data_IF_153281761516
#
_entry.id   IF_153281761516
#
_cell.length_a   1.000
_cell.length_b   1.000
_cell.length_c   1.000
_cell.angle_alpha   90.00
_cell.angle_beta   90.00
_cell.angle_gamma   90.00
#
_symmetry.space_group_name_H-M   'P 1'
#
loop_
_entity.id
_entity.type
_entity.pdbx_description
1 polymer ?
#
# COMPACT_ATOMS: atom_id res chain seq x y z
N UNK A 1 2.13 -17.12 31.60
CA UNK A 1 1.15 -17.89 30.31
C UNK A 1 0.18 -17.30 30.35
N UNK A 2 0.16 -16.44 29.57
CA UNK A 2 -1.71 -16.70 29.35
C UNK A 2 -2.45 -17.31 27.96
N UNK A 3 -2.82 -18.51 28.98
CA UNK A 3 -3.11 -19.64 27.72
C UNK A 3 -4.33 -19.62 27.30
N UNK A 4 -5.26 -18.37 27.34
CA UNK A 4 -6.67 -18.21 26.87
C UNK A 4 -6.74 -16.94 26.61
N UNK A 5 -5.38 -16.62 25.22
CA UNK A 5 -5.45 -15.22 24.37
C UNK A 5 -6.63 -15.59 23.41
N UNK A 6 -7.93 -14.59 23.45
CA UNK A 6 -8.73 -14.66 22.45
C UNK A 6 -7.90 -14.95 20.79
N UNK A 7 -8.79 -15.71 20.24
CA UNK A 7 -8.14 -15.47 18.55
C UNK A 7 -8.48 -14.01 18.20
N UNK A 8 -7.42 -13.07 17.36
CA UNK A 8 -7.22 -12.41 16.55
C UNK A 8 -8.87 -12.35 16.04
N UNK A 9 -10.00 -11.55 15.66
CA UNK A 9 -11.40 -11.77 14.82
C UNK A 9 -10.26 -10.98 13.54
N UNK A 10 -10.57 -11.83 12.39
CA UNK A 10 -10.26 -11.53 10.28
C UNK A 10 -11.44 -11.29 10.41
N UNK A 11 -11.56 -10.57 8.98
CA UNK A 11 -12.43 -10.17 7.95
C UNK A 11 -12.68 -11.82 7.37
N UNK A 12 -14.17 -12.54 7.59
CA UNK A 12 -14.96 -12.73 6.88
C UNK A 12 -15.62 -12.80 5.68
N UNK A 13 -15.78 -11.84 5.02
CA UNK A 13 -16.39 -11.22 4.04
C UNK A 13 -15.11 -11.63 3.42
N UNK A 14 -16.00 -11.63 1.91
CA UNK A 14 -15.67 -12.16 0.20
C UNK A 14 -15.07 -10.98 -0.42
N UNK A 15 -15.20 -9.53 -0.17
CA UNK A 15 -15.85 -8.34 -0.91
C UNK A 15 -14.27 -7.20 -0.14
N UNK A 16 -13.35 -7.36 -1.05
CA UNK A 16 -12.03 -6.16 -0.73
C UNK A 16 -11.83 -5.56 -1.92
N UNK A 17 -10.92 -4.40 -1.96
CA UNK A 17 -10.54 -3.45 -2.85
C UNK A 17 -9.07 -3.96 -2.59
N UNK A 18 -8.18 -4.32 -4.01
CA UNK A 18 -7.32 -4.69 -4.10
C UNK A 18 -6.39 -5.50 -5.22
N UNK A 19 -5.54 -5.75 -6.25
CA UNK A 19 -5.60 -6.55 -6.87
C UNK A 19 -5.12 -7.48 -7.36
N UNK A 20 -5.46 -8.42 -8.05
CA UNK A 20 -4.79 -10.20 -8.46
C UNK A 20 -3.05 -10.04 -8.33
N UNK A 21 -2.89 -10.44 -7.39
CA UNK A 21 -1.47 -10.09 -7.79
C UNK A 21 -0.57 -11.70 -8.34
N UNK A 22 -1.15 -12.56 -8.08
CA UNK A 22 -0.84 -14.38 -8.49
C UNK A 22 -1.54 -14.55 -9.58
N UNK A 23 -1.95 -13.99 -10.68
CA UNK A 23 -2.88 -13.59 -11.36
C UNK A 23 -3.83 -15.12 -11.23
N UNK A 24 -4.45 -15.54 -9.69
CA UNK A 24 -5.53 -16.54 -9.84
C UNK A 24 -6.41 -15.88 -9.54
N UNK A 25 -7.88 -16.77 -9.78
CA UNK A 25 -8.93 -16.28 -9.73
C UNK A 25 -10.07 -17.33 -8.84
N UNK A 26 -9.39 -18.59 -9.18
CA UNK A 26 -10.09 -19.44 -8.32
C UNK A 26 -9.51 -19.83 -6.70
N UNK A 27 -8.75 -19.48 -6.56
CA UNK A 27 -7.47 -19.54 -5.12
C UNK A 27 -7.45 -21.19 -4.68
N UNK A 28 -6.82 -21.72 -6.25
CA UNK A 28 -6.24 -23.07 -6.17
C UNK A 28 -5.11 -22.75 -6.06
N UNK A 29 -4.05 -23.27 -4.62
CA UNK A 29 -3.34 -23.44 -4.46
C UNK A 29 -2.13 -24.13 -5.67
N UNK A 30 -0.81 -23.56 -6.13
CA UNK A 30 0.08 -23.61 -6.78
C UNK A 30 1.20 -23.47 -6.48
N UNK A 31 2.55 -24.26 -6.40
CA UNK A 31 3.40 -23.77 -6.14
C UNK A 31 4.00 -21.56 -6.48
N UNK A 32 3.41 -21.41 -7.12
CA UNK A 32 3.58 -19.89 -7.39
C UNK A 32 2.23 -18.92 -7.13
N UNK A 33 1.09 -19.28 -6.63
CA UNK A 33 -0.05 -18.97 -6.06
C UNK A 33 -0.60 -19.20 -4.93
N UNK A 34 -0.63 -17.96 -4.08
CA UNK A 34 -1.25 -17.59 -2.86
C UNK A 34 -1.97 -18.62 -2.89
N UNK A 35 -2.37 -19.69 -1.52
CA UNK A 35 -3.42 -20.97 -0.83
C UNK A 35 -4.21 -20.20 -0.10
N UNK A 36 -4.76 -18.99 -0.36
CA UNK A 36 -5.56 -18.16 0.54
C UNK A 36 -6.68 -17.98 -0.26
N UNK A 37 -8.00 -17.89 0.51
CA UNK A 37 -9.76 -17.77 -0.26
C UNK A 37 -9.54 -16.31 -1.15
N UNK A 38 -9.12 -16.28 -2.28
CA UNK A 38 -9.21 -14.80 -2.82
C UNK A 38 -10.69 -13.75 -2.59
N UNK A 39 -10.85 -12.48 -2.63
CA UNK A 39 -11.67 -11.57 -2.68
C UNK A 39 -12.41 -10.97 -4.13
N UNK A 40 -13.72 -11.40 -3.73
CA UNK A 40 -14.10 -9.71 -5.04
C UNK A 40 -14.41 -8.60 -5.15
N UNK A 41 -13.44 -7.59 -5.72
CA UNK A 41 -13.82 -6.49 -5.79
C UNK A 41 -15.46 -6.24 -5.38
N UNK A 42 -15.31 -4.70 -5.03
CA UNK A 42 -16.70 -4.06 -4.76
C UNK A 42 -17.41 -4.19 -6.44
N UNK A 43 -17.07 -3.66 -7.64
CA UNK A 43 -17.12 -3.92 -8.92
C UNK A 43 -16.84 -5.59 -9.24
N UNK A 44 -16.90 -6.21 -8.76
CA UNK A 44 -17.25 -7.60 -8.83
C UNK A 44 -15.89 -8.34 -9.82
N UNK A 45 -14.79 -7.53 -10.07
CA UNK A 45 -13.85 -8.49 -10.53
C UNK A 45 -13.06 -9.70 -8.96
N UNK A 46 -13.38 -10.75 -9.50
CA UNK A 46 -12.61 -12.36 -9.08
C UNK A 46 -10.79 -11.90 -8.60
N UNK A 47 -10.51 -12.71 -7.85
CA UNK A 47 -9.24 -13.02 -7.78
C UNK A 47 -7.84 -11.82 -7.29
N UNK A 48 -9.17 -11.42 -6.03
CA UNK A 48 -8.60 -9.99 -5.40
C UNK A 48 -7.81 -10.66 -4.06
N UNK A 49 -6.30 -10.64 -3.99
CA UNK A 49 -5.40 -10.87 -3.01
C UNK A 49 -5.07 -9.97 -2.18
N UNK A 50 -5.86 -9.68 -0.95
CA UNK A 50 -5.93 -8.96 -0.02
C UNK A 50 -6.18 -9.25 1.43
N UNK A 51 -4.74 -10.48 1.82
CA UNK A 51 -4.95 -10.88 3.28
C UNK A 51 -4.36 -10.07 4.49
N UNK A 52 -4.29 -8.72 3.74
CA UNK A 52 -3.70 -7.46 4.71
C UNK A 52 -5.23 -6.86 5.67
N UNK A 53 -6.01 -7.35 4.61
CA UNK A 53 -7.65 -6.50 5.11
C UNK A 53 -8.42 -7.51 5.70
N UNK A 54 -7.88 -8.97 5.16
CA UNK A 54 -8.39 -10.14 5.74
C UNK A 54 -7.77 -9.84 7.51
N UNK A 55 -6.50 -9.93 7.87
CA UNK A 55 -5.79 -9.72 9.05
C UNK A 55 -6.44 -8.44 9.61
N UNK A 56 -6.40 -7.28 9.04
CA UNK A 56 -6.55 -6.23 9.73
C UNK A 56 -7.95 -5.16 9.68
N UNK A 57 -8.62 -5.39 8.76
CA UNK A 57 -9.96 -5.19 8.71
C UNK A 57 -11.20 -5.49 10.16
N UNK A 58 -11.11 -6.09 10.55
CA UNK A 58 -11.94 -6.01 11.69
C UNK A 58 -11.18 -4.96 12.74
N UNK A 59 -10.17 -4.70 12.86
CA UNK A 59 -9.60 -3.71 13.93
C UNK A 59 -9.87 -2.54 13.59
N UNK A 60 -10.82 -1.73 14.16
CA UNK A 60 -11.54 -0.59 14.09
C UNK A 60 -10.47 0.72 13.63
N UNK A 61 -9.33 0.68 14.38
CA UNK A 61 -8.45 1.81 14.60
C UNK A 61 -7.76 2.02 12.54
N UNK A 62 -8.15 0.39 12.10
CA UNK A 62 -7.62 0.87 10.91
C UNK A 62 -8.76 0.89 9.79
N UNK A 63 -10.17 0.73 10.33
CA UNK A 63 -11.13 1.10 9.34
C UNK A 63 -11.15 2.50 8.64
N UNK A 64 -11.88 2.70 7.68
CA UNK A 64 -11.66 3.74 7.52
C UNK A 64 -12.10 4.93 8.51
N UNK A 65 -11.60 6.36 8.30
CA UNK A 65 -11.67 7.08 9.74
C UNK A 65 -11.59 6.75 10.82
N UNK A 66 -10.90 5.81 11.00
CA UNK A 66 -10.50 5.33 12.54
C UNK A 66 -9.09 5.63 12.32
N UNK A 67 -8.65 5.58 14.43
CA UNK A 67 -7.25 6.54 14.55
C UNK A 67 -6.14 6.60 13.74
N UNK A 68 -6.29 5.28 13.16
CA UNK A 68 -4.76 4.87 12.51
C UNK A 68 -5.12 5.82 11.27
N UNK A 69 -5.93 5.40 10.52
CA UNK A 69 -6.37 6.29 9.02
C UNK A 69 -6.03 8.23 9.57
N UNK A 70 -6.74 8.58 10.03
CA UNK A 70 -6.92 9.83 10.58
C UNK A 70 -5.43 10.45 10.78
N UNK A 71 -4.84 9.88 11.73
CA UNK A 71 -3.52 10.01 12.53
C UNK A 71 -3.00 10.04 11.17
N UNK A 72 -2.71 8.70 10.40
CA UNK A 72 -1.52 8.80 9.86
C UNK A 72 -1.60 9.90 8.31
N UNK A 73 -2.91 10.20 7.87
CA UNK A 73 -2.85 11.28 7.12
C UNK A 73 -3.00 12.21 7.42
N UNK A 74 -3.34 12.54 8.70
CA UNK A 74 -3.03 14.11 9.26
C UNK A 74 -1.24 14.24 9.34
N UNK A 75 -0.56 13.41 9.82
CA UNK A 75 0.80 13.21 9.84
C UNK A 75 1.64 13.30 8.78
N UNK A 76 1.19 12.72 7.54
CA UNK A 76 1.42 13.04 6.51
C UNK A 76 1.50 14.44 5.47
N UNK A 77 0.22 15.08 5.82
CA UNK A 77 -0.13 16.56 5.13
C UNK A 77 0.37 17.42 6.39
N UNK A 78 0.60 17.00 7.06
CA UNK A 78 1.85 18.28 8.18
C UNK A 78 2.95 18.19 8.30
N UNK A 79 3.41 16.86 8.17
CA UNK A 79 4.83 16.78 7.85
C UNK A 79 5.31 16.37 7.00
N UNK A 80 4.87 16.21 5.88
CA UNK A 80 5.79 15.83 4.57
C UNK A 80 6.31 14.46 4.78
N UNK A 81 6.71 13.63 6.05
CA UNK A 81 7.28 12.85 6.15
C UNK A 81 6.29 11.73 5.15
N UNK A 82 7.55 10.62 4.56
CA UNK A 82 7.08 9.83 3.90
C UNK A 82 6.10 9.96 2.58
N UNK A 83 6.48 11.02 1.99
CA UNK A 83 5.57 11.98 0.63
C UNK A 83 6.75 10.57 -0.22
N UNK A 84 5.76 10.01 -1.11
CA UNK A 84 6.08 9.32 -2.17
C UNK A 84 5.41 10.06 -3.41
N UNK A 85 6.23 10.28 -4.04
CA UNK A 85 6.37 10.75 -5.23
C UNK A 85 6.44 9.74 -6.57
N UNK A 86 5.59 9.31 -7.38
CA UNK A 86 5.21 8.80 -8.69
C UNK A 86 5.78 9.65 -9.93
N UNK A 87 6.91 8.95 -10.52
CA UNK A 87 6.71 9.45 -11.69
C UNK A 87 6.87 8.63 -12.93
N UNK A 88 6.31 8.78 -14.00
CA UNK A 88 6.07 8.42 -15.09
C UNK A 88 6.53 8.56 -16.32
N UNK A 89 7.72 8.17 -16.88
CA UNK A 89 8.74 8.49 -17.96
C UNK A 89 8.23 7.35 -19.45
N UNK A 90 8.78 8.04 -20.31
CA UNK A 90 8.31 7.43 -21.78
C UNK A 90 6.94 7.55 -22.23
N UNK A 91 6.71 8.07 -21.66
CA UNK A 91 5.40 9.21 -22.09
C UNK A 91 4.75 9.71 -23.81
N UNK A 92 4.15 8.54 -24.66
CA UNK A 92 4.24 9.18 -25.72
C UNK A 92 2.99 9.85 -25.75
N UNK A 93 1.69 8.52 -25.36
CA UNK A 93 0.20 8.98 -25.65
C UNK A 93 -0.46 8.54 -24.14
N UNK A 94 -0.53 9.60 -23.85
CA UNK A 94 -1.45 9.16 -22.11
C UNK A 94 -2.40 7.97 -22.00
N UNK A 95 -3.40 7.83 -23.15
CA UNK A 95 -4.43 7.26 -23.68
C UNK A 95 -3.70 5.52 -24.39
N UNK A 96 -2.80 5.32 -24.68
CA UNK A 96 -2.15 4.21 -25.21
C UNK A 96 -0.52 4.09 -25.47
N UNK A 97 0.27 4.18 -24.50
CA UNK A 97 1.45 3.62 -24.63
C UNK A 97 1.94 2.24 -24.19
N UNK A 98 2.90 1.61 -25.02
CA UNK A 98 2.72 0.33 -24.26
C UNK A 98 4.40 0.01 -23.84
N UNK A 99 5.50 1.22 -23.20
CA UNK A 99 6.72 0.96 -22.70
C UNK A 99 6.89 2.00 -21.63
N UNK A 100 5.74 2.28 -20.93
CA UNK A 100 6.44 3.53 -19.81
C UNK A 100 7.46 2.82 -18.82
N UNK A 101 7.93 3.80 -18.33
CA UNK A 101 8.52 3.56 -16.57
C UNK A 101 8.02 4.48 -15.45
N UNK A 102 7.78 3.55 -14.36
CA UNK A 102 7.11 4.03 -13.31
C UNK A 102 8.06 4.21 -12.39
N UNK A 103 8.82 5.15 -11.80
CA UNK A 103 9.08 5.41 -10.48
C UNK A 103 9.26 5.80 -9.32
N UNK A 104 9.70 5.40 -8.58
CA UNK A 104 9.05 5.77 -7.23
C UNK A 104 10.03 6.29 -6.35
N UNK A 105 9.83 7.57 -6.04
CA UNK A 105 10.87 8.47 -5.00
C UNK A 105 10.17 8.84 -3.70
N UNK A 106 10.86 9.47 -2.66
CA UNK A 106 10.57 10.56 -1.36
C UNK A 106 10.70 11.80 -1.84
N UNK A 107 9.87 12.55 -1.42
CA UNK A 107 9.78 14.25 -1.44
C UNK A 107 10.69 14.54 -0.08
N UNK A 108 11.23 15.58 0.10
CA UNK A 108 11.81 16.29 0.76
C UNK A 108 10.56 17.45 1.46
N UNK A 109 10.10 17.81 0.59
CA UNK A 109 9.26 18.59 1.04
C UNK A 109 7.75 18.46 1.53
N UNK A 110 7.41 19.49 2.14
CA UNK A 110 5.96 19.63 3.03
C UNK A 110 5.13 19.83 1.92
N UNK A 111 3.26 19.15 2.18
CA UNK A 111 2.56 19.50 1.14
C UNK A 111 2.29 21.14 1.59
N UNK A 112 2.16 22.29 0.28
CA UNK A 112 1.78 23.83 0.36
C UNK A 112 0.32 23.63 0.80
N UNK A 113 -0.52 24.01 1.66
CA UNK A 113 -1.24 23.98 2.16
C UNK A 113 -2.21 25.22 2.25
N UNK A 114 -2.97 25.52 1.43
CA UNK A 114 -3.99 26.78 1.55
C UNK A 114 -4.05 27.04 2.82
N UNK A 115 -5.64 28.20 2.87
CA UNK A 115 -5.99 28.49 4.28
C UNK A 115 -6.75 28.00 4.62
N UNK A 116 -7.56 26.86 4.11
CA UNK A 116 -8.61 25.92 4.61
C UNK A 116 -7.58 24.67 4.67
N UNK A 117 -6.39 24.60 5.02
CA UNK A 117 -5.98 23.26 5.44
C UNK A 117 -5.62 21.95 4.44
N UNK A 118 -6.16 22.72 2.90
CA UNK A 118 -5.96 21.48 1.81
C UNK A 118 -4.77 21.26 1.01
N UNK A 119 -4.50 20.81 0.56
CA UNK A 119 -3.04 20.46 -0.10
C UNK A 119 -3.12 21.27 -1.77
N UNK A 120 -2.46 22.15 -1.93
CA UNK A 120 -2.45 23.03 -3.25
C UNK A 120 -2.13 22.40 -4.23
N UNK A 121 -2.83 22.32 -5.12
CA UNK A 121 -3.12 21.79 -6.34
C UNK A 121 -1.87 22.22 -7.39
N UNK A 122 -0.88 21.73 -8.44
CA UNK A 122 -0.04 21.78 -9.08
C UNK A 122 1.15 22.30 -8.46
N UNK A 123 1.45 21.92 -7.40
CA UNK A 123 2.80 22.25 -6.59
C UNK A 123 3.61 21.19 -6.86
N UNK A 124 4.56 21.93 -6.82
CA UNK A 124 6.10 20.61 -7.54
C UNK A 124 6.94 20.35 -6.06
N UNK A 125 7.73 19.21 -5.93
CA UNK A 125 8.30 18.78 -4.88
C UNK A 125 9.55 18.40 -5.66
N UNK A 126 10.65 18.35 -4.40
CA UNK A 126 11.80 18.33 -4.43
C UNK A 126 11.85 16.82 -4.19
N UNK A 127 12.77 16.10 -4.84
CA UNK A 127 13.43 14.47 -4.86
C UNK A 127 14.18 14.49 -3.86
N UNK A 128 14.55 13.30 -2.53
CA UNK A 128 15.33 13.57 -1.81
C UNK A 128 16.45 12.27 -2.32
N UNK A 129 17.69 13.57 -2.35
CA UNK A 129 19.00 13.17 -3.06
C UNK A 129 20.02 12.89 -1.70
N UNK A 130 20.71 12.00 -1.93
CA UNK A 130 22.35 12.04 -1.63
C UNK A 130 23.35 12.25 -2.69
N UNK A 131 24.45 11.88 -1.96
CA UNK A 131 25.58 12.75 -2.89
C UNK A 131 25.33 11.08 -3.83
N UNK A 132 24.83 10.50 -3.30
CA UNK A 132 25.14 8.95 -4.50
C UNK A 132 23.99 8.63 -5.33
N UNK A 133 23.09 9.81 -5.18
CA UNK A 133 21.45 9.55 -6.39
C UNK A 133 20.57 10.16 -5.49
N UNK A 134 18.90 9.50 -6.13
CA UNK A 134 17.98 9.47 -4.76
C UNK A 134 17.95 8.80 -4.18
N UNK A 135 17.47 9.09 -2.97
CA UNK A 135 18.48 8.06 -1.68
C UNK A 135 16.74 6.50 -2.32
N UNK A 136 15.54 7.06 -2.73
CA UNK A 136 14.59 6.03 -3.12
C UNK A 136 14.56 5.97 -4.80
N UNK A 137 14.37 4.99 -5.27
CA UNK A 137 14.50 5.19 -6.69
C UNK A 137 14.27 3.54 -7.68
N UNK A 138 13.50 2.95 -7.26
CA UNK A 138 12.83 1.63 -7.71
C UNK A 138 12.08 2.32 -8.90
N UNK A 139 12.77 1.44 -9.83
CA UNK A 139 11.36 1.41 -10.99
C UNK A 139 11.07 0.19 -11.25
N UNK A 140 9.65 0.15 -12.09
CA UNK A 140 8.80 -0.94 -12.57
C UNK A 140 8.51 -0.62 -14.04
N UNK A 141 8.54 -1.52 -14.91
CA UNK A 141 8.02 -1.09 -16.06
C UNK A 141 6.28 -1.67 -16.23
N UNK A 142 5.76 -0.33 -17.18
CA UNK A 142 4.12 -0.76 -17.61
C UNK A 142 3.94 -0.03 -18.83
N UNK A 143 2.85 -0.22 -18.99
CA UNK A 143 1.90 0.29 -20.32
C UNK A 143 0.50 0.80 -19.82
N UNK A 144 0.20 1.95 -20.57
CA UNK A 144 -1.32 2.38 -20.63
C UNK A 144 -1.97 2.04 -21.93
N UNK A 145 -3.58 1.50 -21.41
CA UNK A 145 -4.34 1.11 -21.91
C UNK A 145 -5.76 1.90 -21.87
N UNK A 146 -6.19 2.44 -22.70
CA UNK A 146 -7.60 3.16 -22.65
C UNK A 146 -7.32 4.46 -21.27
N UNK A 147 -6.24 4.77 -20.91
CA UNK A 147 -5.86 5.79 -19.56
C UNK A 147 -5.87 5.24 -18.74
N UNK A 148 -6.11 3.83 -18.62
CA UNK A 148 -5.01 2.66 -17.23
C UNK A 148 -3.68 2.31 -17.36
N UNK A 149 -2.84 3.21 -16.48
CA UNK A 149 -1.65 2.41 -16.76
C UNK A 149 -1.77 1.20 -15.34
N UNK A 150 -0.92 0.54 -16.03
CA UNK A 150 -0.63 -0.46 -15.40
C UNK A 150 0.67 -1.15 -15.28
N UNK A 151 1.60 -1.21 -14.33
CA UNK A 151 3.12 -1.23 -14.41
C UNK A 151 3.24 -2.18 -12.66
N UNK A 152 4.27 -3.09 -13.07
CA UNK A 152 4.71 -3.78 -12.15
C UNK A 152 5.65 -5.27 -13.21
N UNK A 153 5.84 -6.33 -12.67
CA UNK A 153 6.19 -6.38 -11.27
C UNK A 153 7.64 -6.04 -11.02
N UNK A 154 8.21 -5.97 -9.78
CA UNK A 154 9.34 -5.67 -9.10
C UNK A 154 8.83 -5.18 -7.66
N UNK A 155 10.80 -5.06 -6.76
CA UNK A 155 10.40 -5.24 -5.51
C UNK A 155 11.06 -3.15 -5.22
N UNK A 156 10.11 -2.88 -4.77
CA UNK A 156 10.10 -1.30 -4.57
C UNK A 156 9.64 -0.73 -3.02
N UNK A 157 11.15 -0.63 -2.70
CA UNK A 157 11.24 0.38 -1.59
C UNK A 157 10.76 1.51 -1.27
N UNK A 158 10.02 1.63 -0.57
CA UNK A 158 9.29 3.02 -0.30
C UNK A 158 9.36 3.33 1.45
N UNK A 159 9.26 4.72 1.08
CA UNK A 159 9.18 5.47 2.73
C UNK A 159 8.16 5.64 3.38
N UNK A 160 8.32 4.57 5.10
CA UNK A 160 6.72 4.67 5.86
C UNK A 160 6.99 5.68 6.91
N UNK A 161 6.29 6.35 7.43
CA UNK A 161 5.97 7.04 8.61
C UNK A 161 4.59 6.16 9.33
N UNK A 162 4.77 6.10 10.48
CA UNK A 162 3.31 5.64 11.02
C UNK A 162 3.76 5.83 12.55
N UNK A 163 3.35 5.97 13.46
CA UNK A 163 2.82 5.93 15.00
C UNK A 163 4.30 6.29 15.55
N UNK A 164 5.12 7.33 14.90
CA UNK A 164 6.60 8.05 15.73
C UNK A 164 8.10 7.13 15.19
N UNK A 165 7.61 5.66 14.27
CA UNK A 165 8.34 5.17 13.40
C UNK A 165 8.50 5.62 11.86
N UNK A 166 9.68 5.66 11.33
CA UNK A 166 10.31 5.98 10.06
C UNK A 166 10.86 4.64 9.61
N UNK A 167 10.54 4.02 8.69
CA UNK A 167 10.96 2.90 7.96
C UNK A 167 11.21 2.77 6.52
N UNK A 168 11.59 2.00 5.95
CA UNK A 168 11.67 1.63 4.58
C UNK A 168 11.66 0.43 4.10
N UNK A 169 10.36 0.14 4.33
CA UNK A 169 9.43 -1.46 3.57
C UNK A 169 9.97 -1.51 2.28
N UNK A 170 10.55 -2.60 1.82
CA UNK A 170 10.47 -3.08 0.63
C UNK A 170 9.49 -3.96 0.46
N UNK A 171 8.20 -3.39 -0.81
CA UNK A 171 7.15 -4.35 -1.02
C UNK A 171 7.66 -5.27 -2.27
N UNK A 172 7.74 -6.27 -2.43
CA UNK A 172 8.13 -7.68 -3.26
C UNK A 172 7.00 -7.98 -4.14
N UNK A 173 7.32 -7.87 -5.46
CA UNK A 173 6.52 -7.84 -6.32
C UNK A 173 5.15 -6.66 -6.38
N UNK A 174 5.99 -5.39 -6.18
CA UNK A 174 4.66 -4.18 -6.36
C UNK A 174 4.25 -4.20 -7.86
N UNK A 175 3.00 -4.42 -8.01
CA UNK A 175 2.14 -3.68 -8.83
C UNK A 175 0.75 -2.39 -8.75
N UNK A 176 0.96 -1.50 -9.54
CA UNK A 176 0.36 -0.52 -9.66
C UNK A 176 -0.91 -0.68 -11.04
N UNK A 177 -1.62 0.30 -10.69
CA UNK A 177 -3.02 0.36 -11.38
C UNK A 177 -3.51 1.79 -10.91
N UNK A 178 -3.26 2.93 -11.97
CA UNK A 178 -3.86 4.00 -12.08
C UNK A 178 -4.60 4.29 -13.32
N UNK A 179 -6.04 4.62 -12.94
CA UNK A 179 -6.88 5.38 -13.79
C UNK A 179 -6.43 6.76 -14.17
N UNK A 180 -6.10 7.25 -15.18
CA UNK A 180 -5.29 8.65 -15.38
C UNK A 180 -6.47 9.37 -16.28
N UNK A 181 -6.28 10.63 -15.57
CA UNK A 181 -7.47 11.61 -16.29
C UNK A 181 -6.98 11.82 -17.51
N UNK A 182 -7.92 12.62 -18.38
CA UNK A 182 -7.66 12.97 -19.90
C UNK A 182 -6.83 13.57 -20.03
N UNK A 183 -7.02 14.60 -19.22
CA UNK A 183 -5.28 15.71 -19.14
C UNK A 183 -4.79 15.69 -18.73
N UNK A 184 -3.97 13.81 -18.08
CA UNK A 184 -3.00 13.91 -17.42
C UNK A 184 -2.68 14.79 -15.78
N UNK A 185 -3.67 15.10 -15.51
CA UNK A 185 -3.65 15.98 -14.52
C UNK A 185 -4.22 15.40 -12.96
N UNK A 186 -4.32 14.05 -13.03
CA UNK A 186 -4.97 13.14 -11.98
C UNK A 186 -4.73 11.97 -12.08
N UNK A 187 -4.70 11.29 -11.59
CA UNK A 187 -4.45 9.76 -11.37
C UNK A 187 -4.93 9.17 -10.08
N UNK A 188 -5.79 7.98 -10.11
CA UNK A 188 -6.50 7.28 -9.41
C UNK A 188 -6.77 5.92 -9.46
N UNK A 189 -6.03 4.87 -8.40
CA UNK A 189 -6.19 3.58 -8.44
C UNK A 189 -5.26 2.84 -7.17
N UNK A 190 -4.66 1.71 -7.61
CA UNK A 190 -4.42 1.02 -6.44
C UNK A 190 -3.03 0.69 -6.78
N UNK A 191 -2.48 0.34 -5.39
CA UNK A 191 -0.92 -0.04 -5.56
C UNK A 191 -1.14 -1.19 -4.55
N UNK A 192 -0.15 -2.83 -4.98
CA UNK A 192 -0.53 -3.90 -4.34
C UNK A 192 0.47 -4.84 -4.46
N UNK A 193 0.71 -5.38 -3.64
CA UNK A 193 2.57 -6.31 -3.74
C UNK A 193 2.29 -7.33 -2.40
N UNK A 194 3.95 -7.75 -2.04
CA UNK A 194 3.61 -8.71 -0.75
C UNK A 194 4.70 -7.98 0.02
N UNK A 195 4.02 -8.20 1.30
CA UNK A 195 4.94 -7.53 2.63
C UNK A 195 6.05 -8.94 2.98
N UNK A 196 7.02 -8.32 3.46
CA UNK A 196 7.74 -9.49 4.63
C UNK A 196 7.19 -9.06 5.61
N UNK A 197 6.49 -10.83 6.12
CA UNK A 197 5.97 -11.14 7.84
C UNK A 197 6.28 -10.27 9.01
N UNK A 198 7.99 -10.64 8.77
CA UNK A 198 9.03 -10.00 9.72
C UNK A 198 9.22 -8.61 9.79
N UNK A 199 9.16 -7.99 8.50
CA UNK A 199 9.32 -6.30 8.40
C UNK A 199 7.99 -6.08 9.11
N UNK A 200 6.62 -6.43 8.65
CA UNK A 200 5.46 -6.00 9.12
C UNK A 200 5.17 -6.07 10.23
N UNK A 201 5.26 -7.20 11.08
CA UNK A 201 5.18 -7.36 12.69
C UNK A 201 6.53 -6.45 13.49
N UNK A 202 7.69 -5.81 12.74
CA UNK A 202 8.34 -5.16 13.30
C UNK A 202 8.09 -3.49 13.36
N UNK A 203 7.34 -3.48 12.16
CA UNK A 203 6.07 -2.50 12.29
C UNK A 203 5.55 -1.88 13.28
N UNK A 204 4.49 -3.13 12.87
CA UNK A 204 3.21 -3.23 13.87
C UNK A 204 3.79 -3.34 15.69
N UNK A 205 4.77 -3.68 15.70
CA UNK A 205 5.65 -3.96 17.01
C UNK A 205 5.57 -2.01 17.86
N UNK A 206 5.49 -1.52 16.92
CA UNK A 206 5.20 -0.19 17.37
C UNK A 206 4.14 0.48 17.67
N UNK A 207 3.36 -0.46 17.05
CA UNK A 207 1.56 -0.13 17.04
C UNK A 207 1.27 -1.14 18.22
N UNK A 208 2.00 -1.12 19.09
CA UNK A 208 1.56 -2.28 20.56
C UNK A 208 0.62 -1.17 20.78
N UNK A 209 0.50 -0.29 21.22
CA UNK A 209 -0.71 0.39 21.97
C UNK A 209 -2.36 0.37 21.23
N UNK A 210 -1.89 0.18 19.92
CA UNK A 210 -2.93 -0.07 18.78
C UNK A 210 -3.91 -1.06 18.78
N UNK A 211 -3.14 -2.44 18.99
CA UNK A 211 -3.06 -3.34 18.94
C UNK A 211 -4.06 -4.08 20.52
N UNK A 212 -3.64 -3.64 20.83
CA UNK A 212 -4.01 -3.62 22.85
C UNK A 212 -5.12 -2.99 22.92
N UNK A 213 -5.48 -1.73 22.63
CA UNK A 213 -6.23 -0.87 22.72
C UNK A 213 -7.57 -1.78 21.79
N UNK A 214 -7.39 -2.41 20.88
CA UNK A 214 -8.89 -3.47 20.17
C UNK A 214 -8.91 -4.66 20.97
N UNK A 215 -8.11 -4.88 22.04
CA UNK A 215 -8.68 -6.26 23.09
C UNK A 215 -7.45 -7.65 22.32
N UNK A 216 -6.62 -7.17 21.88
CA UNK A 216 -5.87 -8.17 20.74
C UNK A 216 -4.90 -8.07 21.28
N UNK A 217 -3.81 -9.08 21.97
CA UNK A 217 -2.76 -9.33 22.37
C UNK A 217 -1.61 -9.52 21.09
N UNK A 218 -0.23 -9.07 21.43
CA UNK A 218 0.71 -9.31 20.10
C UNK A 218 0.73 -11.11 20.14
N UNK A 219 0.66 -11.91 20.62
CA UNK A 219 0.81 -13.19 20.14
C UNK A 219 -0.50 -13.95 19.31
N UNK A 220 -1.83 -12.93 19.66
CA UNK A 220 -2.86 -13.51 18.79
C UNK A 220 -2.91 -12.87 17.09
N UNK A 221 -2.00 -11.64 17.81
CA UNK A 221 -2.10 -11.00 16.28
C UNK A 221 -0.96 -11.63 15.42
N UNK A 222 0.19 -12.05 15.93
CA UNK A 222 0.76 -12.88 15.40
C UNK A 222 0.58 -14.28 14.89
N UNK A 223 -0.29 -14.75 15.35
CA UNK A 223 -0.16 -15.97 14.89
C UNK A 223 -1.52 -16.10 13.60
N UNK A 224 -2.68 -15.14 13.85
CA UNK A 224 -3.30 -14.87 13.04
C UNK A 224 -2.40 -14.01 11.30
N UNK A 225 -1.38 -13.48 11.89
CA UNK A 225 -1.03 -12.86 10.26
C UNK A 225 -0.18 -14.12 9.84
N UNK A 226 0.63 -15.13 10.71
CA UNK A 226 1.28 -16.50 10.31
C UNK A 226 0.47 -17.18 9.72
N UNK A 227 -1.01 -16.98 9.88
CA UNK A 227 -2.09 -18.10 8.86
C UNK A 227 -2.45 -17.61 7.95
N UNK A 228 -2.36 -16.04 7.96
CA UNK A 228 -2.38 -15.60 6.54
C UNK A 228 -1.37 -15.13 5.97
N UNK A 229 -0.34 -15.46 6.12
CA UNK A 229 0.99 -15.21 5.24
C UNK A 229 0.98 -16.09 4.46
N UNK A 230 1.38 -15.93 3.00
CA UNK A 230 1.62 -17.14 1.85
C UNK A 230 2.94 -17.41 1.99
#
# INVERSE_FOLDING_TARGET
>A
LITDDPPLLTVEGSTAFGLNLDGNVDGSATPKTCSHENFTSPDGVPGIDNQLYRLIGCIYGYREQGVIDINANEMRRTSGLAMILIEVTGVDDVRNDGDVTVTFYRSIDQFPLDSSGQVMPYSSYRVDYTSAGPRYGDSIKGSIEDGVLRAGSGDVRLPYYGNYNYMHPVIKDLHIELDISKDGEAGFGMLGGYYDLEQYLYLTGGLGPVISTGNFSCPAFFEAAKRLAD
#
